data_IF_763037357358
#
_entry.id   IF_763037357358
#
_cell.length_a   1.000
_cell.length_b   1.000
_cell.length_c   1.000
_cell.angle_alpha   90.00
_cell.angle_beta   90.00
_cell.angle_gamma   90.00
#
_symmetry.space_group_name_H-M   'P 1'
#
loop_
_entity.id
_entity.type
_entity.pdbx_description
1 polymer ?
#
# COMPACT_ATOMS: atom_id res chain seq x y z
N UNK A 1 5.22 7.05 -15.00
CA UNK A 1 6.46 6.25 -14.35
C UNK A 1 6.29 5.17 -13.84
N UNK A 2 6.81 4.16 -13.73
CA UNK A 2 6.52 2.88 -13.53
C UNK A 2 7.48 2.29 -12.07
N UNK A 3 7.08 3.31 -11.13
CA UNK A 3 7.41 3.32 -10.10
C UNK A 3 6.60 3.43 -8.83
N UNK A 4 7.29 3.10 -7.50
CA UNK A 4 6.77 3.59 -5.93
C UNK A 4 7.53 4.97 -5.10
N UNK A 5 6.86 5.64 -4.40
CA UNK A 5 7.47 6.19 -3.51
C UNK A 5 7.19 5.31 -2.52
N UNK A 6 8.58 4.63 -1.47
CA UNK A 6 8.38 4.90 0.12
C UNK A 6 8.95 5.91 0.92
N UNK A 7 8.24 6.38 1.66
CA UNK A 7 8.39 7.04 2.72
C UNK A 7 8.67 8.84 1.81
N UNK A 8 9.95 9.39 1.60
CA UNK A 8 10.72 9.71 0.59
C UNK A 8 11.64 9.71 -0.78
N UNK A 9 11.85 8.13 -0.39
CA UNK A 9 12.70 7.94 -1.68
C UNK A 9 11.87 7.21 -2.59
N UNK A 10 12.15 7.41 -4.15
CA UNK A 10 11.17 6.85 -5.16
C UNK A 10 12.48 5.27 -5.52
N UNK A 11 11.36 4.35 -6.45
CA UNK A 11 11.68 3.13 -6.53
C UNK A 11 12.98 3.32 -7.60
N UNK A 12 12.68 3.88 -8.80
CA UNK A 12 13.23 4.14 -9.98
C UNK A 12 14.68 4.83 -9.84
N UNK A 13 14.45 6.28 -8.61
CA UNK A 13 15.06 7.41 -9.35
C UNK A 13 16.16 7.02 -8.46
N UNK A 14 16.07 6.76 -6.86
CA UNK A 14 17.00 6.40 -5.88
C UNK A 14 17.46 5.20 -5.75
N UNK A 15 16.74 4.08 -6.43
CA UNK A 15 17.32 2.77 -6.13
C UNK A 15 17.49 1.96 -7.33
N UNK A 16 17.27 2.64 -8.63
CA UNK A 16 17.33 2.63 -9.89
C UNK A 16 16.74 1.48 -10.73
N UNK A 17 15.43 0.96 -9.57
CA UNK A 17 14.74 -0.71 -9.90
C UNK A 17 13.36 -0.07 -10.34
N UNK A 18 12.69 -0.82 -11.51
CA UNK A 18 11.51 -0.70 -11.88
C UNK A 18 10.31 -1.86 -11.12
N UNK A 19 9.25 -1.66 -11.56
CA UNK A 19 8.19 -2.39 -11.04
C UNK A 19 7.91 -3.20 -12.20
N UNK A 20 8.11 -4.06 -11.94
CA UNK A 20 6.68 -5.13 -13.26
C UNK A 20 5.45 -5.51 -12.93
N UNK A 21 5.57 -6.07 -11.45
CA UNK A 21 4.41 -6.58 -10.76
C UNK A 21 3.87 -6.19 -9.60
N UNK A 22 2.45 -5.64 -9.82
CA UNK A 22 1.78 -5.15 -8.52
C UNK A 22 0.71 -6.09 -8.04
N UNK A 23 1.02 -6.44 -6.72
CA UNK A 23 -0.23 -7.19 -6.00
C UNK A 23 -0.77 -6.57 -4.65
N UNK A 24 -1.94 -6.63 -4.71
CA UNK A 24 -2.56 -5.84 -4.24
C UNK A 24 -3.54 -6.20 -3.17
N UNK A 25 -3.48 -7.33 -2.25
CA UNK A 25 -4.51 -8.45 -1.94
C UNK A 25 -5.61 -7.15 -0.64
N UNK A 26 -6.89 -8.11 -1.42
CA UNK A 26 -8.21 -7.16 -0.94
C UNK A 26 -8.39 -7.36 0.87
N UNK A 27 -8.88 -6.45 2.09
CA UNK A 27 -8.46 -6.43 3.09
C UNK A 27 -9.33 -7.91 3.83
N UNK A 28 -8.79 -9.00 4.59
CA UNK A 28 -9.92 -9.88 4.80
C UNK A 28 -10.37 -9.32 6.19
N UNK A 29 -11.95 -9.83 6.30
CA UNK A 29 -13.14 -9.01 6.83
C UNK A 29 -12.85 -10.15 8.37
N UNK A 30 -12.77 -9.42 9.28
CA UNK A 30 -12.77 -10.06 11.01
C UNK A 30 -14.12 -10.75 11.20
N UNK A 31 -14.47 -11.74 10.35
CA UNK A 31 -15.81 -12.61 10.77
C UNK A 31 -15.65 -13.05 12.45
N UNK A 32 -16.91 -13.00 13.10
CA UNK A 32 -17.24 -13.78 13.99
C UNK A 32 -18.34 -14.16 13.96
N UNK A 33 -18.36 -16.15 14.15
CA UNK A 33 -19.63 -16.70 14.47
C UNK A 33 -19.72 -17.74 15.65
N UNK A 34 -20.51 -17.65 16.75
CA UNK A 34 -20.91 -18.53 17.60
C UNK A 34 -21.67 -19.52 17.43
N UNK A 35 -20.96 -20.66 17.37
CA UNK A 35 -22.12 -22.23 17.32
C UNK A 35 -22.69 -22.35 18.69
N UNK A 36 -24.32 -22.49 18.60
CA UNK A 36 -25.21 -22.74 19.74
C UNK A 36 -25.42 -24.04 19.71
N UNK A 37 -24.73 -25.35 20.28
CA UNK A 37 -25.42 -26.63 20.41
C UNK A 37 -27.01 -26.73 20.06
N UNK A 38 -26.83 -27.48 19.39
CA UNK A 38 -28.36 -27.91 18.84
C UNK A 38 -29.21 -26.99 17.93
N UNK A 39 -28.70 -26.04 17.62
CA UNK A 39 -29.07 -25.18 16.84
C UNK A 39 -28.50 -25.20 15.20
N UNK A 40 -29.65 -25.04 14.30
CA UNK A 40 -28.88 -25.24 13.25
C UNK A 40 -27.88 -24.02 12.37
N UNK A 41 -26.96 -24.06 11.97
CA UNK A 41 -26.06 -22.78 11.78
C UNK A 41 -25.73 -22.07 12.54
N UNK A 42 -24.44 -21.09 12.07
CA UNK A 42 -23.76 -20.27 13.26
C UNK A 42 -24.19 -19.09 13.39
N UNK A 43 -24.09 -18.55 14.48
CA UNK A 43 -24.89 -17.21 14.91
C UNK A 43 -23.54 -15.91 14.28
N UNK A 44 -23.98 -14.98 13.31
CA UNK A 44 -23.13 -14.09 13.00
C UNK A 44 -23.31 -13.15 14.46
N UNK A 45 -21.99 -12.85 14.48
CA UNK A 45 -21.59 -11.74 15.79
C UNK A 45 -20.99 -10.60 15.36
N UNK A 46 -20.44 -10.42 13.70
CA UNK A 46 -19.67 -9.75 13.38
C UNK A 46 -19.56 -8.34 13.37
N UNK A 47 -21.11 -8.30 12.90
CA UNK A 47 -21.13 -6.62 13.00
C UNK A 47 -22.01 -6.53 14.60
N UNK A 48 -22.04 -6.96 15.59
CA UNK A 48 -22.79 -6.88 16.91
C UNK A 48 -22.86 -6.14 17.89
N UNK A 49 -21.06 -5.85 17.88
CA UNK A 49 -20.33 -4.46 18.88
C UNK A 49 -20.82 -3.56 18.54
N UNK A 50 -20.07 -3.16 16.92
CA UNK A 50 -19.44 -1.92 16.05
C UNK A 50 -20.73 -1.23 15.71
N UNK A 51 -21.55 -2.48 14.92
CA UNK A 51 -22.15 -1.62 13.78
C UNK A 51 -21.68 -1.76 12.68
N UNK A 52 -20.57 -2.41 12.02
CA UNK A 52 -19.65 -2.36 10.43
C UNK A 52 -18.62 -3.48 10.77
N UNK A 53 -18.46 -3.46 9.63
CA UNK A 53 -17.70 -4.94 9.28
C UNK A 53 -15.98 -3.86 9.54
N UNK A 54 -15.24 -4.93 10.62
CA UNK A 54 -13.59 -4.32 10.80
C UNK A 54 -12.68 -5.64 10.05
N UNK A 55 -11.42 -4.98 9.64
CA UNK A 55 -10.77 -5.71 8.67
C UNK A 55 -9.30 -5.77 9.69
N UNK A 56 -8.64 -7.00 8.69
CA UNK A 56 -7.28 -7.16 9.26
C UNK A 56 -6.46 -6.25 7.65
N UNK A 57 -5.11 -6.05 8.46
CA UNK A 57 -4.19 -5.43 7.44
C UNK A 57 -4.59 -6.22 5.92
N UNK A 58 -3.99 -5.35 5.11
CA UNK A 58 -3.65 -6.01 3.88
C UNK A 58 -2.73 -5.90 3.27
N UNK A 59 -2.13 -6.86 2.40
CA UNK A 59 -0.60 -7.31 1.91
C UNK A 59 -0.34 -6.55 0.87
N UNK A 60 0.92 -5.49 0.60
CA UNK A 60 0.87 -5.31 -1.21
C UNK A 60 1.89 -6.18 -1.40
N UNK A 61 2.28 -6.38 -2.39
CA UNK A 61 3.25 -7.21 -2.74
C UNK A 61 3.98 -6.17 -4.36
N UNK A 62 5.04 -6.34 -4.73
CA UNK A 62 5.36 -5.84 -5.83
C UNK A 62 6.94 -5.82 -5.80
N UNK A 63 7.06 -6.44 -6.87
CA UNK A 63 7.97 -7.25 -7.75
C UNK A 63 8.87 -6.07 -8.67
N UNK A 64 10.07 -6.17 -8.68
CA UNK A 64 10.99 -5.00 -9.42
C UNK A 64 11.84 -5.99 -9.95
N UNK A 65 12.64 -5.14 -11.30
CA UNK A 65 13.98 -5.52 -11.78
C UNK A 65 14.68 -4.57 -11.99
N UNK A 66 15.86 -4.74 -11.97
CA UNK A 66 17.13 -4.21 -12.07
C UNK A 66 18.07 -5.16 -12.91
N UNK A 67 18.38 -4.10 -14.63
CA UNK A 67 19.03 -4.88 -15.24
C UNK A 67 20.75 -4.65 -14.86
N UNK A 68 21.22 -5.68 -14.31
CA UNK A 68 22.47 -6.14 -14.07
C UNK A 68 23.46 -7.15 -14.58
N UNK A 69 24.84 -6.55 -14.66
CA UNK A 69 25.18 -7.95 -14.91
C UNK A 69 26.36 -8.30 -14.14
N UNK A 70 26.82 -7.72 -12.99
CA UNK A 70 27.18 -7.80 -11.61
C UNK A 70 26.47 -8.22 -10.38
N UNK A 71 27.23 -9.41 -9.84
CA UNK A 71 26.20 -9.36 -8.57
C UNK A 71 26.88 -8.73 -7.08
N UNK A 72 28.32 -7.92 -7.41
CA UNK A 72 28.26 -7.32 -6.28
C UNK A 72 27.66 -6.00 -6.19
N UNK A 73 26.98 -5.60 -7.57
CA UNK A 73 25.84 -4.34 -7.48
C UNK A 73 24.51 -4.49 -7.10
N UNK A 74 24.00 -6.24 -7.48
CA UNK A 74 22.68 -6.21 -6.80
C UNK A 74 23.10 -6.60 -5.20
N UNK A 75 23.76 -6.73 -4.91
CA UNK A 75 24.29 -7.03 -2.89
C UNK A 75 24.09 -5.59 -2.49
N UNK A 76 24.85 -4.45 -3.43
CA UNK A 76 24.56 -3.27 -3.01
C UNK A 76 23.17 -2.50 -2.58
N UNK A 77 22.62 -2.82 -3.78
CA UNK A 77 21.46 -2.28 -4.22
C UNK A 77 20.24 -2.42 -2.85
N UNK A 78 20.12 -3.94 -2.72
CA UNK A 78 19.31 -4.74 -1.68
C UNK A 78 20.03 -4.19 -0.34
N UNK A 79 21.33 -4.19 0.14
CA UNK A 79 21.55 -3.53 1.61
C UNK A 79 20.68 -2.15 1.57
N UNK A 80 21.10 -1.30 0.32
CA UNK A 80 20.58 0.17 0.51
C UNK A 80 19.23 0.13 0.48
N UNK A 81 18.14 -0.48 -0.17
CA UNK A 81 16.98 -1.14 0.04
C UNK A 81 16.60 -1.46 1.32
N UNK A 82 16.81 -2.18 1.70
CA UNK A 82 16.87 -3.21 3.26
C UNK A 82 17.38 -2.39 4.45
N UNK A 83 18.60 -1.56 4.16
CA UNK A 83 18.73 -0.98 5.37
C UNK A 83 18.10 0.52 5.35
N UNK A 84 17.19 1.14 4.15
CA UNK A 84 16.21 1.90 4.05
C UNK A 84 14.79 1.50 4.78
N UNK A 85 13.90 0.97 4.23
CA UNK A 85 13.01 0.16 4.90
C UNK A 85 12.73 -0.99 5.47
N UNK A 86 13.68 -1.74 5.75
CA UNK A 86 13.33 -3.08 6.09
C UNK A 86 12.56 -3.09 7.44
N UNK A 87 11.46 -3.40 7.91
CA UNK A 87 11.03 -3.74 9.29
C UNK A 87 10.49 -2.13 9.67
N UNK A 88 10.50 -0.95 8.48
CA UNK A 88 9.71 0.18 9.23
C UNK A 88 8.35 0.25 8.61
N UNK A 89 7.47 1.13 9.52
CA UNK A 89 6.78 1.88 9.27
C UNK A 89 6.56 2.85 7.96
N UNK A 90 6.16 2.76 6.91
CA UNK A 90 6.21 4.09 6.05
C UNK A 90 4.90 4.10 5.17
N UNK A 91 5.07 5.23 4.36
CA UNK A 91 4.21 5.73 3.74
C UNK A 91 4.55 5.35 2.08
N UNK A 92 3.71 4.71 1.60
CA UNK A 92 3.80 3.96 0.27
C UNK A 92 2.72 4.70 -0.61
N UNK A 93 3.22 4.72 -2.30
CA UNK A 93 2.39 5.92 -2.89
C UNK A 93 3.34 5.17 -3.98
N UNK A 94 2.18 4.39 -4.83
CA UNK A 94 1.99 3.49 -6.06
C UNK A 94 1.76 4.64 -7.35
N UNK A 95 2.84 4.55 -8.34
CA UNK A 95 3.01 5.47 -9.51
C UNK A 95 1.27 5.40 -10.14
N UNK A 96 0.99 4.10 -10.50
CA UNK A 96 -0.49 3.94 -10.61
C UNK A 96 -1.54 4.22 -10.78
N UNK A 97 -1.52 4.88 -8.62
CA UNK A 97 -2.60 5.32 -8.49
C UNK A 97 -2.11 6.47 -7.04
N UNK A 98 -1.72 7.21 -7.82
CA UNK A 98 -0.69 8.36 -6.98
C UNK A 98 -1.58 9.35 -6.53
N UNK A 99 -3.25 9.62 -6.36
CA UNK A 99 -4.09 10.43 -5.66
C UNK A 99 -3.95 9.55 -4.06
N UNK A 100 -3.80 8.25 -4.23
CA UNK A 100 -3.54 7.75 -2.96
C UNK A 100 -2.36 7.14 -2.42
N UNK A 101 -2.06 7.08 -0.96
CA UNK A 101 -1.12 6.09 -0.06
C UNK A 101 -1.99 5.00 0.86
N UNK A 102 -0.66 4.27 0.79
CA UNK A 102 -0.89 3.24 1.69
C UNK A 102 -0.17 3.56 2.79
N UNK A 103 -0.27 3.29 4.56
CA UNK A 103 0.57 2.92 5.42
C UNK A 103 0.96 1.34 5.99
N UNK A 104 2.16 1.48 6.44
CA UNK A 104 2.58 -0.08 6.27
C UNK A 104 3.53 -0.56 7.23
N UNK A 105 4.33 -1.67 7.63
CA UNK A 105 5.78 -2.14 7.90
C UNK A 105 6.41 -2.68 6.36
N UNK A 106 6.89 -2.64 6.33
CA UNK A 106 7.87 -3.10 4.66
C UNK A 106 8.98 -4.01 5.35
N UNK A 107 8.46 -5.18 4.25
CA UNK A 107 9.94 -6.40 4.40
C UNK A 107 10.20 -6.56 3.42
N UNK A 108 11.12 -6.58 2.57
CA UNK A 108 12.06 -6.47 1.77
C UNK A 108 12.77 -8.33 1.12
N UNK A 109 12.31 -9.13 0.21
CA UNK A 109 12.98 -9.75 0.12
C UNK A 109 13.75 -10.16 -1.52
N UNK A 110 15.11 -11.09 -1.12
CA UNK A 110 15.67 -10.80 -2.50
C UNK A 110 15.66 -12.10 -3.40
N UNK A 111 15.40 -12.03 -4.84
CA UNK A 111 15.03 -13.35 -5.57
C UNK A 111 16.02 -13.27 -6.54
N UNK A 112 16.78 -13.65 -6.82
CA UNK A 112 18.07 -13.71 -8.00
C UNK A 112 17.81 -14.71 -8.64
N UNK A 113 17.02 -14.79 -10.00
CA UNK A 113 16.40 -16.02 -10.96
C UNK A 113 17.41 -15.87 -11.80
N UNK A 114 17.89 -14.79 -12.36
CA UNK A 114 19.24 -14.53 -13.47
C UNK A 114 20.21 -14.03 -13.61
N UNK A 115 21.33 -14.13 -13.87
CA UNK A 115 22.39 -13.54 -14.21
C UNK A 115 22.66 -11.91 -15.15
N UNK A 116 21.73 -11.43 -15.50
CA UNK A 116 21.37 -10.32 -16.43
C UNK A 116 20.25 -9.78 -15.25
N UNK A 117 19.10 -9.89 -15.35
CA UNK A 117 18.29 -9.55 -14.38
C UNK A 117 18.40 -10.34 -12.93
N UNK A 118 18.00 -9.33 -12.21
CA UNK A 118 17.71 -8.97 -10.61
C UNK A 118 16.49 -8.71 -10.25
N UNK A 119 15.84 -9.25 -9.78
CA UNK A 119 14.29 -9.24 -9.25
C UNK A 119 14.20 -9.21 -7.23
N UNK A 120 13.47 -7.95 -6.83
CA UNK A 120 13.43 -7.48 -5.74
C UNK A 120 11.97 -7.72 -5.71
N UNK A 121 11.42 -8.29 -4.16
CA UNK A 121 10.43 -8.48 -4.14
C UNK A 121 10.14 -7.35 -2.85
N UNK A 122 9.40 -6.47 -3.02
CA UNK A 122 8.91 -5.31 -1.46
C UNK A 122 7.40 -5.44 -1.54
N UNK A 123 6.98 -6.11 0.11
CA UNK A 123 6.04 -6.25 0.79
C UNK A 123 5.94 -5.73 1.67
N UNK A 124 4.53 -4.62 1.64
CA UNK A 124 3.55 -3.85 2.66
C UNK A 124 2.94 -4.64 3.44
N UNK A 125 2.91 -5.06 4.82
CA UNK A 125 1.66 -4.85 5.49
C UNK A 125 0.53 -3.78 6.08
N UNK A 126 0.18 -3.20 5.27
CA UNK A 126 -0.22 -1.83 5.20
C UNK A 126 -1.62 -1.93 5.96
N UNK A 127 -2.11 -1.08 6.39
CA UNK A 127 -3.90 -0.54 6.92
C UNK A 127 -4.35 -1.22 6.17
N UNK A 128 -5.50 -1.53 6.47
CA UNK A 128 -6.68 -2.10 5.41
C UNK A 128 -7.38 -1.21 4.35
N UNK A 129 -7.28 0.22 4.52
CA UNK A 129 -7.61 1.12 3.89
C UNK A 129 -6.66 1.85 3.25
N UNK A 130 -6.79 2.44 1.87
CA UNK A 130 -6.13 3.36 1.23
C UNK A 130 -6.31 4.57 1.66
N UNK A 131 -5.57 6.04 1.72
CA UNK A 131 -6.04 7.21 2.11
C UNK A 131 -5.30 8.11 0.63
N UNK A 132 -6.40 9.11 1.15
CA UNK A 132 -6.02 10.76 0.09
C UNK A 132 -5.28 11.29 0.10
N UNK A 133 -3.86 11.56 -0.70
CA UNK A 133 -2.88 12.12 -0.38
C UNK A 133 -3.45 13.64 -0.36
N UNK A 134 -4.00 14.31 -0.65
CA UNK A 134 -4.64 15.90 -0.21
C UNK A 134 -5.99 15.29 0.73
N UNK A 135 -5.78 16.75 1.58
CA UNK A 135 -6.82 16.85 2.64
C UNK A 135 -8.30 17.42 2.31
N UNK A 136 -8.90 16.87 2.73
CA UNK A 136 -10.44 17.29 2.44
C UNK A 136 -10.21 19.10 2.55
N UNK A 137 -9.62 19.53 3.70
CA UNK A 137 -9.78 21.27 3.61
C UNK A 137 -8.87 22.29 2.73
N UNK A 138 -8.20 21.18 2.01
CA UNK A 138 -6.99 21.83 0.96
C UNK A 138 -7.83 22.12 -0.14
N UNK A 139 -7.73 23.38 -0.75
CA UNK A 139 -8.11 23.81 -2.45
C UNK A 139 -7.82 22.28 -3.31
N UNK A 140 -8.68 21.95 -3.94
CA UNK A 140 -8.17 20.43 -4.73
C UNK A 140 -7.30 21.88 -5.85
N UNK A 141 -6.05 20.81 -6.30
CA UNK A 141 -5.27 21.15 -7.26
C UNK A 141 -5.56 20.74 -8.67
N UNK A 142 -5.66 22.24 -9.78
CA UNK A 142 -5.71 21.43 -11.13
C UNK A 142 -4.72 20.53 -11.65
N UNK A 143 -3.97 20.87 -11.57
CA UNK A 143 -2.41 20.08 -12.36
C UNK A 143 -2.43 18.70 -11.84
N UNK A 144 -2.50 18.08 -10.77
CA UNK A 144 -2.22 16.91 -10.45
C UNK A 144 -3.91 16.60 -10.21
N UNK A 145 -4.57 16.70 -10.76
CA UNK A 145 -6.16 16.20 -10.99
C UNK A 145 -6.22 15.26 -11.43
N UNK A 146 -6.76 14.09 -11.39
CA UNK A 146 -7.11 13.00 -12.92
C UNK A 146 -8.47 13.30 -13.01
N UNK A 147 -8.56 13.57 -14.14
CA UNK A 147 -9.89 13.58 -14.95
C UNK A 147 -11.43 12.34 -14.29
N UNK A 148 -10.74 11.34 -14.75
CA UNK A 148 -11.26 9.85 -14.65
C UNK A 148 -12.07 9.63 -13.27
N UNK A 149 -10.76 10.04 -12.30
CA UNK A 149 -11.06 9.12 -11.00
C UNK A 149 -11.02 10.33 -9.82
N UNK A 150 -10.75 11.45 -9.86
CA UNK A 150 -10.20 12.45 -8.94
C UNK A 150 -11.78 13.05 -8.64
N UNK A 151 -11.76 13.53 -6.75
CA UNK A 151 -13.07 13.71 -6.42
C UNK A 151 -12.49 15.06 -6.03
N UNK A 152 -13.52 16.40 -6.64
CA UNK A 152 -13.69 17.33 -5.90
C UNK A 152 -14.09 17.52 -4.70
N UNK A 153 -13.70 17.81 -3.47
CA UNK A 153 -14.17 18.33 -2.27
C UNK A 153 -14.22 19.78 -1.88
N UNK A 154 -15.03 20.09 -1.29
CA UNK A 154 -15.05 22.02 -1.00
C UNK A 154 -15.65 21.98 0.36
N UNK A 155 -15.36 21.26 1.46
CA UNK A 155 -15.44 20.93 2.78
C UNK A 155 -15.22 22.34 3.60
N UNK A 156 -14.23 23.23 3.21
CA UNK A 156 -13.66 23.76 4.32
C UNK A 156 -14.89 24.89 4.59
N UNK A 157 -15.59 24.92 3.73
CA UNK A 157 -16.71 26.20 4.33
C UNK A 157 -18.31 25.64 4.56
N UNK A 158 -18.47 24.89 4.46
CA UNK A 158 -19.67 24.10 5.29
C UNK A 158 -19.50 24.17 6.87
N UNK A 159 -20.56 25.33 6.88
CA UNK A 159 -21.24 25.31 8.43
C UNK A 159 -21.81 24.20 8.77
N UNK A 160 -21.07 23.57 10.30
CA UNK A 160 -21.46 22.60 10.89
C UNK A 160 -22.34 23.21 11.71
N UNK A 161 -24.10 23.03 11.85
CA UNK A 161 -24.92 23.15 13.50
C UNK A 161 -24.41 22.09 13.83
N UNK A 162 -24.28 22.38 15.42
CA UNK A 162 -24.72 21.44 16.28
C UNK A 162 -25.76 21.04 17.46
N UNK A 163 -26.97 21.68 16.89
CA UNK A 163 -28.05 21.68 17.27
C UNK A 163 -28.33 20.50 17.70
#
# INVERSE_FOLDING_TARGET
MSGMMIGEKHTERDFGIRILDVEIEVPKAKIKTIDVPEMDGSLDLTESLSGGIHYYNRVLQTSHYLKDTRIEKWHGVYSQIAGYCQGKRMKVILDSDPGYYYIGRISCEIIKEDPIWSSYKISCDAEPYKYELQSSLEPWLWDPFHFETGVIREYKDIPVNGT
#
